data_IF_622169184050
#
_entry.id   IF_622169184050
#
_cell.length_a   1.000
_cell.length_b   1.000
_cell.length_c   1.000
_cell.angle_alpha   90.00
_cell.angle_beta   90.00
_cell.angle_gamma   90.00
#
_symmetry.space_group_name_H-M   'P 1'
#
loop_
_entity.id
_entity.type
_entity.pdbx_description
1 polymer ?
#
# COMPACT_ATOMS: atom_id res chain seq x y z
N UNK A 1 -10.57 5.36 -17.14
CA UNK A 1 -9.41 6.63 -16.80
C UNK A 1 -10.85 7.53 -16.30
N UNK A 2 -10.70 7.42 -14.67
CA UNK A 2 -11.51 8.47 -14.50
C UNK A 2 -11.82 9.74 -15.14
N UNK A 3 -12.58 10.49 -15.19
CA UNK A 3 -12.70 12.04 -15.58
C UNK A 3 -12.26 12.68 -14.82
N UNK A 4 -11.70 13.61 -15.11
CA UNK A 4 -10.24 15.25 -14.23
C UNK A 4 -11.33 15.52 -13.38
N UNK A 5 -12.58 15.66 -13.08
CA UNK A 5 -13.31 16.12 -12.06
C UNK A 5 -13.30 14.70 -10.96
N UNK A 6 -13.29 13.74 -11.19
CA UNK A 6 -13.23 13.15 -10.22
C UNK A 6 -11.83 12.83 -9.14
N UNK A 7 -11.03 12.53 -10.76
CA UNK A 7 -9.63 12.44 -10.01
C UNK A 7 -9.52 13.61 -8.74
N UNK A 8 -10.00 14.88 -9.29
CA UNK A 8 -9.71 16.55 -8.08
C UNK A 8 -10.67 16.02 -6.87
N UNK A 9 -11.90 15.37 -7.01
CA UNK A 9 -12.59 14.99 -5.85
C UNK A 9 -11.96 14.04 -5.09
N UNK A 10 -11.18 12.76 -5.79
CA UNK A 10 -10.76 11.89 -4.93
C UNK A 10 -9.89 12.59 -3.89
N UNK A 11 -8.28 13.15 -4.89
CA UNK A 11 -7.54 14.05 -3.96
C UNK A 11 -7.67 14.98 -3.00
N UNK A 12 -8.85 15.79 -3.18
CA UNK A 12 -9.66 16.65 -2.46
C UNK A 12 -9.84 15.79 -1.02
N UNK A 13 -10.67 14.70 -1.28
CA UNK A 13 -10.99 13.71 0.17
C UNK A 13 -9.92 13.46 0.43
N UNK A 14 -8.94 12.75 0.33
CA UNK A 14 -7.32 12.65 0.46
C UNK A 14 -7.49 14.07 1.71
N UNK A 15 -7.17 14.89 1.18
CA UNK A 15 -6.17 16.19 1.89
C UNK A 15 -7.58 16.55 3.25
N UNK A 16 -8.89 16.03 2.99
CA UNK A 16 -9.75 16.40 4.16
C UNK A 16 -9.74 14.94 4.92
N UNK A 17 -9.19 14.05 4.69
CA UNK A 17 -9.10 12.88 5.87
C UNK A 17 -7.31 13.72 6.66
N UNK A 18 -6.50 14.19 5.69
CA UNK A 18 -5.52 14.44 6.59
C UNK A 18 -5.44 16.08 7.50
N UNK A 19 -6.91 16.48 7.93
CA UNK A 19 -7.14 18.20 8.05
C UNK A 19 -8.32 17.34 9.19
N UNK A 20 -8.71 15.87 9.32
CA UNK A 20 -10.33 15.96 10.28
C UNK A 20 -8.98 15.18 11.18
N UNK A 21 -9.23 15.58 12.81
CA UNK A 21 -8.62 15.21 14.08
C UNK A 21 -8.30 13.52 13.70
N UNK A 22 -7.01 13.29 14.35
CA UNK A 22 -6.99 11.73 14.45
C UNK A 22 -8.33 11.22 15.59
N UNK A 23 -8.20 9.87 15.42
CA UNK A 23 -8.90 8.96 16.89
C UNK A 23 -7.85 8.20 17.51
N UNK A 24 -6.85 7.51 16.62
CA UNK A 24 -6.06 7.26 18.06
C UNK A 24 -5.41 7.99 18.68
N UNK A 25 -5.65 7.23 20.02
CA UNK A 25 -5.00 7.58 21.75
C UNK A 25 -3.56 8.34 21.47
N UNK A 26 -3.16 9.73 22.32
CA UNK A 26 -2.12 10.10 21.69
C UNK A 26 -0.69 9.43 22.38
N UNK A 27 -1.48 8.79 23.45
CA UNK A 27 -0.43 7.41 24.60
C UNK A 27 -0.32 6.54 23.63
N UNK A 28 -0.59 5.77 22.13
CA UNK A 28 -0.67 4.84 21.39
C UNK A 28 0.37 5.75 20.62
N UNK A 29 -0.34 6.90 19.35
CA UNK A 29 0.71 7.59 18.28
C UNK A 29 0.87 8.97 18.46
N UNK A 30 2.10 9.35 19.37
CA UNK A 30 1.84 10.99 19.37
C UNK A 30 2.29 11.63 18.38
N UNK A 31 2.63 10.99 17.47
CA UNK A 31 3.10 11.48 16.09
C UNK A 31 1.64 11.33 15.21
N UNK A 32 0.69 10.72 15.73
CA UNK A 32 -0.90 11.27 15.01
C UNK A 32 -1.43 12.16 15.01
N UNK A 33 -1.87 12.58 13.97
CA UNK A 33 -2.35 14.73 14.31
C UNK A 33 -4.35 13.97 13.62
N UNK A 34 -4.13 13.66 12.20
CA UNK A 34 -5.45 13.45 11.62
C UNK A 34 -5.72 11.68 11.31
N UNK A 35 -7.01 12.13 10.89
CA UNK A 35 -7.40 10.90 10.66
C UNK A 35 -7.08 10.03 9.83
N UNK A 36 -6.23 10.47 8.65
CA UNK A 36 -5.48 10.12 7.72
C UNK A 36 -4.15 8.87 8.15
N UNK A 37 -3.90 9.45 9.52
CA UNK A 37 -2.75 9.09 10.28
C UNK A 37 -3.38 7.76 11.18
N UNK A 38 -4.31 7.85 11.34
CA UNK A 38 -4.42 6.27 11.75
C UNK A 38 -4.63 5.11 11.12
N UNK A 39 -4.79 5.28 9.50
CA UNK A 39 -4.26 4.65 8.49
C UNK A 39 -2.94 3.83 8.75
N UNK A 40 -2.27 5.33 8.78
CA UNK A 40 -1.09 4.52 9.02
C UNK A 40 -0.48 3.51 9.86
N UNK A 41 -1.30 4.46 11.01
CA UNK A 41 -0.96 3.69 12.76
C UNK A 41 -1.45 2.14 12.12
N UNK A 42 -2.30 1.72 11.93
CA UNK A 42 -3.01 0.50 11.67
C UNK A 42 -2.33 -0.42 11.24
N UNK A 43 -1.72 0.39 9.86
CA UNK A 43 -0.53 -0.18 9.12
C UNK A 43 0.51 -0.48 9.51
N UNK A 44 1.47 0.36 10.07
CA UNK A 44 2.71 0.15 11.04
C UNK A 44 2.05 -1.00 12.44
N UNK A 45 1.24 -0.88 12.67
CA UNK A 45 1.14 -2.15 13.95
C UNK A 45 1.14 -3.27 13.37
N UNK A 46 0.40 -3.42 12.25
CA UNK A 46 -0.34 -4.59 11.85
C UNK A 46 1.17 -5.35 10.62
N UNK A 47 1.72 -4.09 10.47
CA UNK A 47 2.87 -4.95 9.40
C UNK A 47 3.51 -5.98 10.03
N UNK A 48 3.73 -6.75 10.69
CA UNK A 48 4.38 -8.06 11.71
C UNK A 48 3.69 -9.23 11.38
N UNK A 49 2.29 -9.00 10.90
CA UNK A 49 1.11 -9.99 10.91
C UNK A 49 0.65 -9.92 9.20
N UNK A 50 0.45 -9.12 8.75
CA UNK A 50 0.19 -8.50 7.30
C UNK A 50 1.01 -8.50 5.93
N UNK A 51 1.80 -9.20 5.68
CA UNK A 51 3.05 -9.27 5.10
C UNK A 51 3.66 -10.61 4.68
N UNK A 52 4.37 -11.39 3.80
CA UNK A 52 4.71 -12.72 3.83
C UNK A 52 3.52 -13.58 4.84
N UNK A 53 2.05 -13.25 4.53
CA UNK A 53 1.51 -14.24 5.61
C UNK A 53 0.52 -14.98 5.07
N UNK A 54 -0.50 -15.49 5.47
CA UNK A 54 -1.95 -15.76 5.27
C UNK A 54 -2.89 -14.92 5.59
N UNK A 55 -2.91 -13.85 5.80
CA UNK A 55 -3.57 -12.28 6.30
C UNK A 55 -3.74 -11.30 5.31
N UNK A 56 -1.93 -11.08 4.47
CA UNK A 56 -2.02 -9.97 3.96
C UNK A 56 -3.12 -9.86 2.61
N UNK A 57 -3.18 -10.54 1.74
CA UNK A 57 -4.76 -9.99 1.19
C UNK A 57 -5.76 -9.80 1.37
N UNK A 58 -6.62 -10.52 2.72
CA UNK A 58 -7.74 -10.02 3.09
C UNK A 58 -7.57 -8.87 3.52
N UNK A 59 -6.46 -8.67 4.91
CA UNK A 59 -6.20 -7.19 5.30
C UNK A 59 -6.11 -5.90 4.51
N UNK A 60 -5.36 -6.38 3.63
CA UNK A 60 -5.24 -4.90 2.90
C UNK A 60 -6.98 -4.75 1.77
N UNK A 61 -7.47 -5.37 1.42
CA UNK A 61 -9.02 -5.04 0.80
C UNK A 61 -9.56 -4.57 1.92
N UNK A 62 -9.74 -5.01 3.15
CA UNK A 62 -10.47 -4.27 4.16
C UNK A 62 -10.16 -2.91 4.47
N UNK A 63 -8.43 -2.72 4.72
CA UNK A 63 -8.29 -1.62 5.05
C UNK A 63 -8.39 -0.48 3.27
N UNK A 64 -8.47 -1.03 2.31
CA UNK A 64 -8.93 -0.45 1.07
C UNK A 64 -10.44 0.06 1.48
N UNK A 65 -11.43 -0.97 1.83
CA UNK A 65 -12.76 -0.36 1.89
C UNK A 65 -12.87 0.66 3.44
N UNK A 66 -12.44 0.13 4.28
CA UNK A 66 -12.65 1.15 5.80
C UNK A 66 -11.71 2.48 5.08
N UNK A 67 -11.02 2.91 4.09
CA UNK A 67 -10.56 3.82 3.73
C UNK A 67 -11.20 4.70 2.37
N UNK A 68 -12.15 4.11 2.05
CA UNK A 68 -12.91 4.16 1.18
C UNK A 68 -14.73 4.63 1.69
N UNK A 69 -15.07 4.00 2.48
CA UNK A 69 -15.61 4.41 3.53
C UNK A 69 -15.33 6.18 4.09
N UNK A 70 -14.21 5.76 4.94
CA UNK A 70 -13.92 7.31 5.82
C UNK A 70 -13.79 8.35 4.33
N UNK A 71 -13.50 7.99 3.11
CA UNK A 71 -13.44 8.95 2.36
C UNK A 71 -15.47 9.39 1.65
N UNK A 72 -15.93 8.66 1.84
CA UNK A 72 -17.07 8.94 2.10
C UNK A 72 -18.04 9.14 2.73
N UNK A 73 -17.87 9.02 4.26
CA UNK A 73 -18.33 9.30 5.55
C UNK A 73 -17.80 10.37 6.13
N UNK A 74 -16.77 10.92 5.99
CA UNK A 74 -16.46 11.71 6.55
C UNK A 74 -15.76 13.07 5.70
N UNK A 75 -15.72 12.91 4.43
CA UNK A 75 -14.95 13.72 3.31
C UNK A 75 -16.10 14.00 2.26
N UNK A 76 -17.26 13.21 2.25
CA UNK A 76 -18.53 13.23 1.42
C UNK A 76 -18.02 13.12 -0.01
N UNK A 77 -17.04 12.21 -0.25
CA UNK A 77 -16.41 11.57 -1.87
C UNK A 77 -17.48 10.42 -2.19
N UNK A 78 -17.95 10.64 -3.33
CA UNK A 78 -19.24 10.12 -4.08
C UNK A 78 -18.71 8.87 -5.33
N UNK A 79 -17.60 9.37 -5.46
CA UNK A 79 -16.93 8.29 -6.92
C UNK A 79 -15.98 7.71 -6.17
N UNK A 80 -15.29 6.46 -7.39
CA UNK A 80 -15.02 5.70 -7.22
C UNK A 80 -13.66 5.28 -6.53
N UNK A 81 -13.37 4.41 -5.75
CA UNK A 81 -11.82 4.22 -5.81
C UNK A 81 -10.82 4.25 -6.74
N UNK A 82 -9.66 4.42 -7.05
CA UNK A 82 -8.61 4.67 -8.32
C UNK A 82 -7.94 2.71 -8.17
N UNK A 83 -7.69 2.70 -9.29
CA UNK A 83 -6.44 1.68 -8.92
C UNK A 83 -5.70 2.24 -9.86
N UNK A 84 -4.16 1.88 -9.44
CA UNK A 84 -3.03 2.10 -11.03
C UNK A 84 -2.43 0.92 -11.44
N UNK A 85 -2.98 0.82 -12.79
CA UNK A 85 -2.83 -0.27 -14.01
C UNK A 85 -1.17 0.12 -13.81
N UNK A 86 -0.14 -0.52 -13.14
CA UNK A 86 1.31 -0.59 -13.65
C UNK A 86 1.87 -1.04 -14.85
N UNK A 87 0.87 -1.87 -15.24
CA UNK A 87 1.46 -2.60 -17.01
C UNK A 87 1.36 -1.30 -17.48
N UNK A 88 0.32 -0.70 -17.56
CA UNK A 88 0.68 0.68 -18.65
C UNK A 88 1.99 1.38 -18.72
N UNK A 89 2.87 1.42 -18.12
CA UNK A 89 3.35 2.47 -17.72
C UNK A 89 4.94 1.84 -17.05
N UNK A 90 5.18 0.22 -17.16
CA UNK A 90 6.05 -0.87 -16.48
C UNK A 90 7.43 -0.62 -16.87
N UNK A 91 7.89 0.18 -18.63
CA UNK A 91 9.02 0.71 -18.68
C UNK A 91 9.20 1.72 -18.27
N UNK A 92 8.67 2.51 -17.44
CA UNK A 92 9.03 4.08 -17.27
C UNK A 92 7.82 4.18 -16.39
N UNK A 93 7.93 4.45 -14.89
CA UNK A 93 6.69 4.68 -14.02
C UNK A 93 6.39 6.15 -14.20
N UNK A 94 7.32 7.26 -14.63
CA UNK A 94 7.23 8.76 -15.01
C UNK A 94 6.24 8.82 -16.21
N UNK A 95 5.89 7.94 -16.90
CA UNK A 95 4.84 7.84 -17.76
C UNK A 95 3.68 7.95 -17.02
N UNK A 96 3.39 7.32 -16.51
CA UNK A 96 2.45 6.87 -15.72
C UNK A 96 1.42 8.40 -15.32
N UNK A 97 0.35 8.45 -15.46
CA UNK A 97 -0.59 9.89 -14.98
C UNK A 97 -0.80 10.25 -13.89
N UNK A 98 -0.57 8.97 -12.87
CA UNK A 98 -0.71 9.27 -11.43
C UNK A 98 0.62 10.28 -10.74
N UNK A 99 1.62 9.93 -11.86
CA UNK A 99 2.64 10.88 -11.28
C UNK A 99 3.43 11.93 -12.33
N UNK A 100 2.77 12.18 -13.37
CA UNK A 100 3.06 13.55 -14.13
C UNK A 100 2.93 14.82 -13.40
N UNK A 101 2.68 14.92 -12.20
CA UNK A 101 2.79 16.42 -11.41
C UNK A 101 2.03 17.26 -11.67
N UNK A 102 0.96 16.84 -12.10
CA UNK A 102 -0.29 17.57 -12.41
C UNK A 102 -1.21 18.13 -10.98
N UNK A 103 -2.25 18.86 -11.24
CA UNK A 103 -3.07 19.13 -10.22
C UNK A 103 -4.38 17.83 -10.14
N UNK A 104 -4.12 16.97 -10.83
CA UNK A 104 -4.64 15.61 -10.87
C UNK A 104 -4.05 14.27 -10.64
N UNK A 105 -2.85 14.35 -10.16
CA UNK A 105 -1.46 13.35 -10.06
C UNK A 105 -1.99 12.98 -8.64
N UNK A 106 -1.28 11.96 -8.24
CA UNK A 106 -0.76 11.48 -7.22
C UNK A 106 0.54 12.53 -6.91
N UNK A 107 0.85 13.45 -7.17
CA UNK A 107 2.00 14.18 -7.10
C UNK A 107 3.51 13.45 -8.32
N UNK A 108 4.39 14.61 -8.15
CA UNK A 108 5.03 13.47 -9.50
C UNK A 108 6.54 12.86 -8.89
N UNK A 109 7.36 13.07 -9.48
CA UNK A 109 8.75 12.24 -8.53
C UNK A 109 9.41 13.32 -7.85
N UNK A 110 10.33 12.87 -7.12
CA UNK A 110 11.13 13.90 -6.13
C UNK A 110 12.38 14.69 -6.90
N UNK A 111 12.70 15.52 -6.12
CA UNK A 111 13.54 16.06 -6.88
C UNK A 111 15.06 15.47 -6.85
N UNK A 112 15.35 15.47 -7.95
CA UNK A 112 17.00 14.70 -8.34
C UNK A 112 17.69 15.04 -7.12
N UNK A 113 18.52 13.85 -6.65
CA UNK A 113 19.65 14.47 -5.52
C UNK A 113 21.09 13.45 -6.41
N UNK A 114 21.81 14.50 -6.55
CA UNK A 114 23.11 13.82 -6.94
C UNK A 114 24.06 13.28 -6.16
N UNK A 115 24.35 12.07 -6.74
CA UNK A 115 25.86 11.57 -5.27
C UNK A 115 24.69 10.39 -4.43
N UNK A 116 23.88 10.11 -4.45
CA UNK A 116 23.34 8.97 -4.01
C UNK A 116 23.76 7.80 -4.02
N UNK A 117 24.05 6.84 -2.71
CA UNK A 117 24.94 5.60 -3.28
C UNK A 117 23.69 4.65 -3.44
N UNK A 118 23.18 4.53 -2.35
CA UNK A 118 21.60 3.30 -2.13
C UNK A 118 20.64 3.73 -1.03
N UNK A 119 19.82 3.30 -0.94
CA UNK A 119 18.79 3.29 0.55
C UNK A 119 18.96 2.00 0.91
N UNK A 120 19.29 1.78 2.08
CA UNK A 120 18.81 1.02 2.94
C UNK A 120 17.34 0.42 3.42
N UNK A 121 17.11 -0.49 3.28
CA UNK A 121 16.10 -0.18 4.18
C UNK A 121 16.00 -2.19 4.62
N UNK A 122 15.34 -2.62 6.50
CA UNK A 122 15.59 -3.23 6.74
C UNK A 122 14.05 -4.01 6.54
N UNK A 123 13.85 -5.17 6.14
CA UNK A 123 12.57 -6.41 5.87
C UNK A 123 12.39 -7.09 7.11
N UNK A 124 11.26 -7.17 7.52
CA UNK A 124 10.71 -8.26 8.61
C UNK A 124 11.78 -9.48 8.69
N UNK A 125 12.51 -9.65 9.91
CA UNK A 125 13.12 -10.81 10.21
C UNK A 125 14.73 -10.36 9.97
N UNK A 126 14.63 -9.19 10.23
CA UNK A 126 16.26 -8.67 9.77
C UNK A 126 17.03 -8.55 8.70
N UNK A 127 16.42 -8.62 7.53
CA UNK A 127 17.18 -8.81 6.71
C UNK A 127 17.15 -7.20 5.66
N UNK A 128 18.44 -7.13 5.34
CA UNK A 128 18.68 -6.03 4.66
C UNK A 128 18.29 -5.79 3.08
N UNK A 129 17.77 -4.65 2.82
CA UNK A 129 18.41 -4.49 1.21
C UNK A 129 18.84 -3.34 0.83
N UNK A 130 19.46 -2.88 -0.57
CA UNK A 130 20.03 -1.68 -0.75
C UNK A 130 19.30 -1.43 -2.17
N UNK A 131 19.26 -0.73 -1.95
CA UNK A 131 18.13 0.14 -2.95
C UNK A 131 18.98 0.87 -4.13
N UNK A 132 19.21 0.91 -5.10
CA UNK A 132 20.28 1.95 -6.33
C UNK A 132 19.44 3.09 -5.96
N UNK A 133 19.64 4.32 -6.30
CA UNK A 133 18.88 5.40 -6.67
C UNK A 133 18.52 5.34 -7.90
N UNK A 134 17.34 5.93 -8.39
CA UNK A 134 16.77 6.17 -9.82
C UNK A 134 16.53 7.47 -10.03
N UNK A 135 15.21 8.27 -10.62
CA UNK A 135 15.12 9.26 -11.10
C UNK A 135 15.28 10.54 -10.52
N UNK A 136 15.32 10.53 -9.38
CA UNK A 136 14.67 11.09 -8.22
C UNK A 136 15.52 11.63 -6.72
N UNK A 137 14.73 11.62 -5.63
CA UNK A 137 15.35 11.26 -4.23
C UNK A 137 15.56 12.20 -3.33
N UNK A 138 14.76 13.27 -3.43
CA UNK A 138 14.27 14.50 -2.35
C UNK A 138 12.58 14.21 -2.74
N UNK A 139 12.23 16.07 -2.00
CA UNK A 139 10.92 15.88 -1.89
C UNK A 139 9.96 15.84 -3.23
N UNK A 140 8.69 15.74 -3.17
CA UNK A 140 7.95 15.65 -4.61
C UNK A 140 7.64 17.23 -4.84
N UNK A 141 7.87 17.42 -6.06
CA UNK A 141 8.20 18.76 -6.81
C UNK A 141 6.80 19.61 -7.18
N UNK A 142 5.77 18.55 -7.38
CA UNK A 142 4.95 19.02 -8.05
C UNK A 142 3.32 18.76 -7.66
N UNK A 143 2.53 19.02 -7.62
CA UNK A 143 1.25 18.56 -7.87
C UNK A 143 0.32 18.18 -6.44
N UNK A 144 -0.86 17.83 -6.25
CA UNK A 144 -1.64 18.09 -4.85
C UNK A 144 -0.52 17.86 -3.81
N UNK A 145 0.04 16.43 -3.59
CA UNK A 145 1.04 16.23 -3.16
C UNK A 145 2.68 16.57 -2.52
N UNK A 146 3.07 17.88 -3.63
CA UNK A 146 4.33 18.49 -3.17
C UNK A 146 4.41 19.11 -1.89
N UNK A 147 5.50 19.12 -1.87
CA UNK A 147 6.08 19.80 -0.94
C UNK A 147 5.42 21.39 -0.07
N UNK A 148 5.19 20.57 0.79
CA UNK A 148 4.62 22.29 1.22
C UNK A 148 2.78 22.65 1.29
N UNK A 149 2.35 21.18 0.68
CA UNK A 149 1.17 21.03 0.29
C UNK A 149 0.50 19.23 1.46
N UNK A 150 1.76 18.60 1.53
CA UNK A 150 1.38 17.53 2.14
C UNK A 150 2.55 16.96 3.16
N UNK A 151 2.27 16.67 4.37
CA UNK A 151 2.82 16.82 5.26
C UNK A 151 3.15 14.83 5.75
N UNK A 152 4.14 14.70 5.83
CA UNK A 152 4.54 13.14 6.41
C UNK A 152 4.74 13.34 7.92
N UNK A 153 4.17 12.62 8.60
CA UNK A 153 4.04 12.82 9.92
C UNK A 153 4.60 11.71 10.99
N UNK A 154 4.58 10.65 10.45
CA UNK A 154 4.76 8.94 10.91
C UNK A 154 5.96 8.36 10.18
N UNK A 155 6.51 7.29 10.87
CA UNK A 155 7.60 6.63 10.10
C UNK A 155 8.92 7.73 10.43
N UNK A 156 10.29 7.26 9.55
CA UNK A 156 10.53 5.84 9.22
C UNK A 156 10.39 5.07 10.22
N UNK A 157 9.82 3.51 9.59
CA UNK A 157 10.43 2.51 10.74
C UNK A 157 11.14 1.52 9.78
N UNK A 158 10.91 1.25 8.77
CA UNK A 158 11.68 0.42 8.31
C UNK A 158 13.37 1.21 7.27
N UNK A 159 13.51 1.86 8.18
CA UNK A 159 14.93 2.82 7.82
C UNK A 159 15.51 3.38 8.89
N UNK A 160 17.13 3.19 9.05
CA UNK A 160 17.45 3.59 10.19
C UNK A 160 18.30 4.69 9.56
N UNK A 161 18.49 5.88 10.42
CA UNK A 161 17.69 6.32 11.67
C UNK A 161 15.82 5.99 11.96
N UNK A 162 15.48 5.16 12.36
CA UNK A 162 13.77 5.30 12.88
C UNK A 162 13.68 6.52 13.40
N UNK A 163 12.08 6.58 12.84
CA UNK A 163 11.59 7.39 13.14
C UNK A 163 11.03 7.62 14.92
N UNK A 164 11.13 8.78 15.31
CA UNK A 164 11.06 8.58 17.00
C UNK A 164 9.98 7.84 17.24
N UNK A 165 9.89 7.50 18.40
CA UNK A 165 9.11 6.20 19.36
C UNK A 165 8.69 5.18 18.66
N UNK A 166 9.90 4.51 17.75
CA UNK A 166 9.56 3.30 16.89
C UNK A 166 9.03 3.84 15.44
N UNK A 167 8.71 4.92 15.33
CA UNK A 167 8.16 5.81 13.53
C UNK A 167 6.96 6.19 14.24
N UNK A 168 6.23 5.96 15.71
CA UNK A 168 4.89 6.38 16.15
C UNK A 168 4.90 7.48 16.69
N UNK A 169 6.32 8.39 16.60
CA UNK A 169 6.56 9.77 16.83
C UNK A 169 6.06 10.72 15.64
N UNK A 170 5.78 11.87 16.62
CA UNK A 170 5.86 12.85 15.14
C UNK A 170 7.44 13.35 14.51
N UNK A 171 7.45 13.59 13.56
CA UNK A 171 8.17 13.43 12.20
C UNK A 171 8.04 14.07 10.98
N UNK A 172 7.40 15.57 11.28
CA UNK A 172 7.00 16.10 9.94
C UNK A 172 8.20 16.40 8.89
N UNK A 173 7.71 15.93 8.12
CA UNK A 173 8.58 16.17 6.82
C UNK A 173 7.80 16.35 5.44
N UNK A 174 8.56 16.20 4.46
CA UNK A 174 7.98 16.31 2.84
C UNK A 174 7.75 14.46 2.15
N UNK A 175 6.92 14.59 1.92
CA UNK A 175 6.73 13.69 0.59
C UNK A 175 7.86 12.98 -0.09
N UNK A 176 8.61 12.40 -0.24
CA UNK A 176 10.15 11.81 -1.09
C UNK A 176 9.48 10.79 -1.86
N UNK A 177 9.94 10.86 -3.35
CA UNK A 177 9.84 9.93 -4.13
C UNK A 177 11.26 9.38 -4.96
N UNK A 178 11.39 8.56 -5.82
CA UNK A 178 12.43 8.18 -6.39
C UNK A 178 12.17 7.21 -7.51
N UNK A 179 11.84 7.46 -8.46
CA UNK A 179 10.41 6.92 -9.64
C UNK A 179 12.05 6.25 -10.60
N UNK A 180 11.21 4.67 -10.29
CA UNK A 180 12.45 3.58 -10.83
C UNK A 180 11.97 3.14 -11.69
N UNK A 181 12.63 3.73 -12.99
CA UNK A 181 12.66 2.25 -14.24
C UNK A 181 12.83 1.00 -13.90
N UNK A 182 13.98 0.89 -13.19
CA UNK A 182 14.32 -0.39 -13.08
C UNK A 182 13.44 -1.58 -12.33
N UNK A 183 12.45 -0.77 -11.00
CA UNK A 183 12.02 -1.73 -10.91
C UNK A 183 10.74 -1.91 -11.10
N UNK A 184 10.46 -0.81 -12.51
CA UNK A 184 9.09 -0.87 -12.77
C UNK A 184 9.10 -1.91 -13.86
N UNK A 185 9.90 -2.89 -14.24
CA UNK A 185 9.61 -3.96 -15.07
C UNK A 185 9.45 -4.90 -14.35
N UNK A 186 9.76 -5.00 -12.85
CA UNK A 186 8.81 -6.24 -12.03
C UNK A 186 7.35 -5.68 -12.13
N UNK A 187 6.52 -4.78 -12.89
CA UNK A 187 5.04 -4.79 -12.81
C UNK A 187 4.42 -4.84 -14.44
N UNK A 188 5.06 -5.64 -15.58
CA UNK A 188 5.57 -5.82 -16.87
C UNK A 188 4.13 -7.06 -16.67
N UNK A 189 3.08 -6.13 -18.28
CA UNK A 189 1.65 -7.52 -18.31
C UNK A 189 2.53 -9.16 -18.59
N UNK A 190 3.32 -9.42 -18.66
CA UNK A 190 3.35 -10.70 -18.40
C UNK A 190 3.40 -11.12 -16.77
N UNK A 191 4.21 -10.84 -16.08
CA UNK A 191 3.96 -11.32 -15.19
C UNK A 191 2.97 -10.87 -14.08
N UNK A 192 2.12 -10.07 -14.65
CA UNK A 192 0.32 -10.02 -14.45
C UNK A 192 0.41 -11.26 -14.47
N UNK A 193 -0.36 -11.35 -15.86
CA UNK A 193 -0.43 -12.60 -16.77
C UNK A 193 -0.09 -14.40 -15.73
N UNK A 194 1.24 -14.31 -16.30
CA UNK A 194 1.97 -15.20 -14.88
C UNK A 194 1.37 -15.67 -13.80
N UNK A 195 0.98 -14.62 -12.77
CA UNK A 195 0.60 -14.55 -11.68
C UNK A 195 -0.75 -15.61 -11.56
N UNK A 196 -1.62 -14.72 -12.36
CA UNK A 196 -3.35 -15.12 -12.87
C UNK A 196 -3.55 -15.89 -13.44
N UNK A 197 -3.12 -16.79 -14.14
CA UNK A 197 -3.21 -17.81 -14.99
C UNK A 197 -2.17 -18.89 -14.80
N UNK A 198 -0.77 -18.69 -13.96
CA UNK A 198 -0.07 -19.65 -13.92
C UNK A 198 -0.38 -20.14 -12.26
N UNK A 199 -0.79 -19.60 -11.42
CA UNK A 199 -0.71 -20.12 -10.17
C UNK A 199 -2.29 -20.79 -9.94
N UNK A 200 -1.74 -21.85 -9.47
CA UNK A 200 -3.11 -22.84 -9.07
C UNK A 200 -3.62 -23.46 -7.75
N UNK A 201 -3.41 -22.76 -6.70
CA UNK A 201 -3.54 -22.07 -5.20
C UNK A 201 -2.97 -21.01 -5.08
N UNK A 202 -3.14 -20.50 -3.63
CA UNK A 202 -3.50 -19.28 -3.09
C UNK A 202 -1.88 -19.28 -2.28
N UNK A 203 -1.43 -20.26 -2.46
CA UNK A 203 -0.02 -19.96 -1.90
C UNK A 203 0.96 -19.36 -2.92
N UNK A 204 1.00 -20.42 -4.24
CA UNK A 204 1.39 -19.81 -5.19
C UNK A 204 1.40 -18.36 -5.30
N UNK A 205 0.01 -18.03 -5.18
CA UNK A 205 -0.25 -16.09 -5.63
C UNK A 205 0.00 -15.31 -4.75
N UNK A 206 -0.01 -15.59 -3.33
CA UNK A 206 0.47 -14.80 -2.30
C UNK A 206 1.93 -14.72 -2.08
N UNK A 207 2.93 -15.88 -2.63
CA UNK A 207 4.30 -16.08 -2.72
C UNK A 207 4.91 -15.38 -3.55
N UNK A 208 4.27 -15.32 -4.92
CA UNK A 208 4.58 -14.52 -6.53
C UNK A 208 3.97 -12.86 -6.33
N UNK A 209 2.90 -12.93 -5.80
CA UNK A 209 2.17 -11.17 -5.57
C UNK A 209 3.12 -10.46 -4.41
N UNK A 210 3.41 -11.26 -3.71
CA UNK A 210 4.27 -10.14 -2.03
C UNK A 210 5.79 -11.15 -1.69
N UNK A 211 6.19 -12.12 -2.25
CA UNK A 211 7.79 -12.30 -1.56
C UNK A 211 8.23 -13.74 -2.23
N UNK A 212 8.41 -13.43 -3.85
CA UNK A 212 8.76 -14.58 -4.62
C UNK A 212 10.50 -14.82 -3.49
N UNK A 213 10.87 -16.04 -3.29
CA UNK A 213 12.69 -16.10 -3.11
C UNK A 213 13.49 -15.34 -2.70
N UNK A 214 13.13 -13.86 -1.75
CA UNK A 214 14.05 -13.21 -1.33
C UNK A 214 14.37 -12.12 -2.92
N UNK A 215 14.29 -10.96 -2.91
CA UNK A 215 14.29 -9.75 -3.53
C UNK A 215 14.81 -9.70 -5.07
N UNK A 216 14.54 -9.11 -6.05
CA UNK A 216 13.75 -7.95 -6.10
C UNK A 216 12.08 -8.51 -6.69
N UNK A 217 11.55 -9.33 -6.02
CA UNK A 217 10.30 -8.97 -5.53
C UNK A 217 8.92 -9.04 -6.19
N UNK A 218 7.93 -9.55 -5.38
CA UNK A 218 6.72 -9.73 -6.26
C UNK A 218 5.87 -8.42 -7.04
N UNK A 219 4.90 -8.25 -7.71
CA UNK A 219 4.36 -7.11 -8.02
C UNK A 219 3.70 -6.48 -6.92
N UNK A 220 3.27 -6.75 -5.71
CA UNK A 220 3.28 -5.70 -3.96
C UNK A 220 4.33 -5.09 -4.37
N UNK A 221 5.55 -5.83 -4.05
CA UNK A 221 7.23 -5.39 -3.81
C UNK A 221 7.39 -4.18 -4.93
N UNK A 222 7.47 -4.43 -5.88
CA UNK A 222 7.91 -3.67 -7.71
C UNK A 222 6.87 -2.66 -7.90
N UNK A 223 5.68 -2.69 -7.15
CA UNK A 223 4.95 -1.56 -7.17
C UNK A 223 4.83 -0.73 -6.03
N UNK A 224 5.48 -0.73 -4.77
CA UNK A 224 6.21 -0.26 -4.29
C UNK A 224 7.73 0.45 -4.17
N UNK A 225 8.36 -0.22 -4.78
CA UNK A 225 9.63 -0.20 -5.45
C UNK A 225 10.01 0.97 -6.41
N UNK A 226 8.86 0.60 -7.24
CA UNK A 226 9.41 2.08 -8.46
C UNK A 226 8.72 3.15 -8.33
N UNK A 227 7.89 3.67 -7.05
CA UNK A 227 8.25 4.50 -6.29
C UNK A 227 8.86 5.19 -5.73
N UNK A 228 9.85 4.54 -4.71
CA UNK A 228 11.03 4.81 -4.41
C UNK A 228 10.88 5.62 -3.18
N UNK A 229 11.53 5.60 -2.03
CA UNK A 229 12.32 6.02 -0.67
C UNK A 229 10.34 6.11 -0.04
N UNK A 230 9.54 7.05 0.38
CA UNK A 230 8.84 6.76 1.55
C UNK A 230 7.93 5.70 1.20
N UNK A 231 7.56 5.04 -0.48
CA UNK A 231 6.47 3.95 -0.56
C UNK A 231 7.56 2.32 -0.55
N UNK A 232 8.55 2.93 0.21
CA UNK A 232 9.36 1.34 0.13
C UNK A 232 9.53 1.57 2.00
N UNK A 233 8.99 2.04 2.74
CA UNK A 233 9.03 1.94 4.13
C UNK A 233 7.65 0.69 4.40
N UNK A 234 8.34 -0.57 4.58
CA UNK A 234 7.25 -1.82 4.20
C UNK A 234 5.86 -1.19 5.73
N UNK A 235 6.73 -0.50 6.26
CA UNK A 235 5.50 -0.38 7.53
C UNK A 235 4.52 0.98 7.40
N UNK A 236 5.49 2.00 6.93
CA UNK A 236 4.97 3.34 6.36
C UNK A 236 4.43 4.33 5.18
N UNK A 237 4.29 2.79 4.55
CA UNK A 237 4.00 3.19 2.73
C UNK A 237 2.58 3.87 2.85
N UNK A 238 1.67 3.48 3.76
CA UNK A 238 0.61 4.29 3.47
C UNK A 238 0.88 6.00 3.29
N UNK A 239 1.57 6.31 4.35
CA UNK A 239 2.24 7.85 4.30
C UNK A 239 2.45 8.39 3.07
N UNK A 240 2.76 7.41 1.69
CA UNK A 240 2.24 7.89 0.17
C UNK A 240 1.04 7.57 -0.43
N UNK A 241 0.38 8.38 -0.33
CA UNK A 241 -0.69 8.74 -0.82
C UNK A 241 -0.94 7.95 -2.17
N UNK A 242 -0.06 7.50 -2.97
CA UNK A 242 0.10 6.05 -3.83
C UNK A 242 -0.19 5.14 -3.48
N UNK A 243 -0.54 4.50 -2.24
CA UNK A 243 -0.50 3.18 -1.63
C UNK A 243 -1.98 2.97 -2.06
N UNK A 244 -2.72 3.85 -1.92
CA UNK A 244 -4.21 3.05 -2.18
C UNK A 244 -4.33 3.22 -3.60
N UNK A 245 -3.95 3.32 -4.50
CA UNK A 245 -4.46 2.83 -6.03
C UNK A 245 -3.41 1.77 -6.25
N UNK A 246 -2.44 2.06 -5.48
CA UNK A 246 -1.22 0.24 -5.34
C UNK A 246 -1.87 -1.22 -4.81
N UNK A 247 -2.68 -0.65 -3.85
CA UNK A 247 -3.07 -1.43 -3.27
C UNK A 247 -4.75 -1.97 -3.86
N UNK A 248 -5.29 -0.91 -4.11
CA UNK A 248 -6.72 -1.39 -5.32
C UNK A 248 -6.46 -1.97 -6.74
N UNK A 249 -4.73 -2.01 -7.00
CA UNK A 249 -4.33 -2.57 -7.93
C UNK A 249 -4.07 -4.03 -7.45
N UNK A 250 -3.77 -4.19 -6.36
CA UNK A 250 -3.09 -5.67 -5.98
C UNK A 250 -4.63 -6.46 -5.77
N UNK A 251 -5.58 -5.93 -5.61
CA UNK A 251 -6.78 -6.29 -4.87
C UNK A 251 -7.70 -6.85 -6.17
N UNK A 252 -7.67 -5.61 -7.36
CA UNK A 252 -7.81 -6.36 -8.60
C UNK A 252 -7.52 -7.61 -9.29
N UNK A 253 -6.25 -7.43 -9.31
CA UNK A 253 -4.95 -8.85 -9.78
C UNK A 253 -5.75 -9.91 -8.58
N UNK A 254 -6.08 -9.99 -7.44
CA UNK A 254 -6.45 -10.94 -6.61
C UNK A 254 -7.89 -11.39 -6.98
N UNK A 255 -8.70 -10.23 -7.25
CA UNK A 255 -10.02 -10.70 -7.56
C UNK A 255 -10.39 -10.64 -9.20
N UNK A 256 -9.06 -10.72 -9.96
CA UNK A 256 -9.53 -11.36 -11.28
C UNK A 256 -8.90 -13.29 -11.03
N UNK A 257 -7.97 -13.39 -10.33
CA UNK A 257 -7.83 -14.95 -9.58
C UNK A 257 -8.74 -15.66 -9.29
N UNK A 258 -9.30 -14.78 -8.10
CA UNK A 258 -10.43 -15.58 -7.49
C UNK A 258 -11.58 -15.82 -8.75
N UNK A 259 -11.93 -14.86 -9.81
CA UNK A 259 -12.78 -15.23 -10.86
C UNK A 259 -13.08 -16.16 -11.18
N UNK A 260 -11.92 -16.21 -11.88
CA UNK A 260 -11.40 -17.36 -12.44
C UNK A 260 -12.09 -18.93 -11.94
N UNK A 261 -12.02 -19.13 -10.76
CA UNK A 261 -13.14 -20.10 -10.06
C UNK A 261 -13.49 -19.92 -8.83
N UNK A 262 -14.47 -19.29 -8.78
CA UNK A 262 -15.21 -18.57 -7.37
C UNK A 262 -15.55 -19.37 -6.67
N UNK A 263 -16.22 -20.60 -6.77
CA UNK A 263 -16.75 -21.60 -5.77
C UNK A 263 -15.46 -22.18 -5.18
N UNK A 264 -14.16 -22.25 -5.73
CA UNK A 264 -13.11 -22.86 -5.14
C UNK A 264 -12.17 -21.34 -4.68
N UNK A 265 -11.88 -20.95 -5.19
CA UNK A 265 -10.88 -19.57 -4.63
C UNK A 265 -11.32 -18.50 -3.59
N UNK A 266 -12.95 -18.12 -3.34
CA UNK A 266 -12.92 -17.30 -2.83
C UNK A 266 -13.05 -17.33 -1.18
N UNK A 267 -12.49 -18.49 -0.70
CA UNK A 267 -12.26 -19.22 0.87
C UNK A 267 -11.45 -19.86 0.98
N UNK A 268 -10.46 -20.04 -0.07
CA UNK A 268 -9.58 -20.77 0.02
C UNK A 268 -8.09 -19.66 0.98
N UNK A 269 -7.13 -20.62 1.47
CA UNK A 269 -6.66 -20.54 2.67
C UNK A 269 -5.13 -20.99 2.53
N UNK A 270 -4.27 -19.84 2.82
CA UNK A 270 -2.65 -20.52 2.86
C UNK A 270 -2.21 -19.67 4.14
N UNK A 271 -0.73 -20.01 4.66
CA UNK A 271 -0.10 -19.58 5.43
C UNK A 271 -0.38 -19.53 6.75
N UNK A 272 0.71 -19.13 7.47
CA UNK A 272 0.62 -18.51 9.33
C UNK A 272 0.41 -17.00 9.48
N UNK A 273 -0.14 -16.75 10.31
CA UNK A 273 -0.48 -15.45 11.39
C UNK A 273 0.36 -14.49 11.52
N UNK A 274 1.54 -14.75 11.05
CA UNK A 274 3.10 -13.79 11.63
C UNK A 274 3.90 -13.83 10.26
N UNK A 275 4.36 -13.02 9.97
CA UNK A 275 5.07 -12.31 8.39
C UNK A 275 6.46 -13.37 8.23
N UNK A 276 6.16 -13.95 6.92
CA UNK A 276 7.48 -14.99 7.30
C UNK A 276 7.16 -16.28 8.26
N UNK A 277 6.27 -16.79 8.87
CA UNK A 277 6.20 -17.43 9.78
C UNK A 277 7.36 -17.10 11.09
N UNK A 278 7.98 -16.20 11.31
CA UNK A 278 8.73 -15.35 12.14
C UNK A 278 7.57 -14.52 12.95
N UNK A 279 8.21 -14.82 15.11
CA UNK A 279 8.17 -16.53 15.04
C UNK A 279 7.00 -17.44 14.61
N UNK A 280 7.40 -18.24 14.74
CA UNK A 280 6.34 -19.86 14.05
C UNK A 280 4.75 -19.69 14.44
N UNK A 281 3.47 -19.39 13.43
CA UNK A 281 2.15 -19.13 14.44
C UNK A 281 1.79 -20.36 13.61
N UNK A 282 0.32 -20.25 14.06
CA UNK A 282 -0.77 -21.35 13.44
C UNK A 282 -0.78 -20.80 11.96
N UNK A 283 -1.50 -22.06 11.43
CA UNK A 283 -1.96 -21.85 9.74
C UNK A 283 -3.22 -20.91 9.98
N UNK A 284 -3.44 -20.19 9.11
CA UNK A 284 -4.86 -19.17 9.46
C UNK A 284 -5.97 -20.17 9.03
N UNK A 285 -7.30 -19.84 9.38
CA UNK A 285 -8.27 -20.12 9.11
C UNK A 285 -9.14 -19.19 8.67
N UNK A 286 -10.71 -19.32 8.16
CA UNK A 286 -11.52 -18.81 7.67
C UNK A 286 -12.12 -17.65 8.93
N UNK A 287 -11.77 -17.92 10.30
CA UNK A 287 -12.25 -17.62 11.56
C UNK A 287 -11.23 -16.68 12.26
N UNK A 288 -9.69 -17.09 11.32
CA UNK A 288 -8.66 -15.85 12.07
C UNK A 288 -9.24 -14.68 12.59
N UNK A 289 -8.97 -13.78 13.30
CA UNK A 289 -9.38 -12.07 13.28
C UNK A 289 -8.25 -11.52 12.82
N UNK A 290 -8.79 -10.01 12.52
CA UNK A 290 -7.63 -9.04 12.08
C UNK A 290 -8.02 -8.05 12.63
N UNK A 291 -6.93 -7.19 13.32
CA UNK A 291 -7.55 -5.84 13.87
C UNK A 291 -7.40 -4.34 13.10
N UNK A 292 -8.58 -3.65 13.09
CA UNK A 292 -7.92 -2.27 12.05
C UNK A 292 -8.05 -1.58 13.19
N UNK A 293 -7.91 -1.29 14.24
CA UNK A 293 -7.84 -0.45 15.45
C UNK A 293 -9.04 -0.22 16.11
N UNK A 294 -8.39 1.82 15.72
CA UNK A 294 -9.87 2.75 15.90
C UNK A 294 -10.98 2.93 14.41
N UNK A 295 -10.29 1.74 13.58
CA UNK A 295 -10.85 2.29 12.01
C UNK A 295 -12.14 1.22 11.64
N UNK A 296 -11.86 -0.13 12.50
CA UNK A 296 -13.00 -0.97 12.00
C UNK A 296 -13.14 -1.94 13.10
N UNK A 297 -12.18 -2.16 14.16
CA UNK A 297 -12.24 -3.31 14.80
C UNK A 297 -12.09 -4.76 14.51
N UNK A 298 -12.44 -5.83 14.88
CA UNK A 298 -11.89 -7.19 14.51
C UNK A 298 -13.04 -7.27 12.95
N UNK A 299 -12.10 -7.89 12.50
CA UNK A 299 -12.83 -8.38 10.81
C UNK A 299 -12.44 -9.98 10.56
N UNK A 300 -13.13 -10.97 10.51
CA UNK A 300 -12.29 -12.64 10.31
C UNK A 300 -11.58 -12.52 8.78
N UNK A 301 -11.52 -13.59 8.92
CA UNK A 301 -10.88 -13.60 6.73
C UNK A 301 -12.18 -13.93 5.91
N UNK A 302 -12.83 -14.69 6.38
CA UNK A 302 -14.37 -15.36 5.88
C UNK A 302 -15.35 -14.00 5.68
N UNK A 303 -15.10 -13.31 6.59
CA UNK A 303 -15.79 -11.68 5.95
C UNK A 303 -15.40 -10.81 5.11
N UNK A 304 -13.93 -10.92 4.78
CA UNK A 304 -13.36 -10.13 3.82
C UNK A 304 -12.59 -10.42 2.56
N UNK A 305 -13.36 -12.05 2.23
CA UNK A 305 -12.37 -12.65 1.25
C UNK A 305 -13.05 -12.40 0.25
N UNK A 306 -14.14 -12.28 -0.23
CA UNK A 306 -15.23 -11.94 -1.54
C UNK A 306 -15.45 -10.51 -1.25
N UNK A 307 -15.81 -9.68 -3.12
CA UNK A 307 -15.99 -8.60 -3.14
C UNK A 307 -17.21 -8.43 -3.25
N UNK A 308 -18.51 -9.24 -2.89
CA UNK A 308 -19.42 -8.93 -3.04
C UNK A 308 -20.65 -10.10 -2.27
N UNK A 309 -19.86 -10.55 -1.20
CA UNK A 309 -20.30 -10.79 0.14
C UNK A 309 -19.94 -9.72 1.40
N UNK A 310 -20.69 -9.94 2.57
CA UNK A 310 -20.33 -9.81 3.68
C UNK A 310 -20.54 -7.68 3.71
N UNK A 311 -19.45 -6.80 3.70
CA UNK A 311 -19.73 -5.60 3.65
C UNK A 311 -19.60 -5.08 2.04
N UNK A 312 -18.79 -5.63 1.61
CA UNK A 312 -18.66 -5.63 0.03
C UNK A 312 -19.61 -5.97 -0.78
N UNK A 313 -19.90 -4.63 -1.53
CA UNK A 313 -20.50 -4.79 -2.98
C UNK A 313 -19.89 -4.25 -4.09
N UNK A 314 -18.97 -4.61 -4.84
CA UNK A 314 -17.69 -3.66 -5.37
C UNK A 314 -17.38 -4.90 -6.76
N UNK A 315 -17.08 -4.51 -7.51
CA UNK A 315 -16.09 -5.24 -8.83
C UNK A 315 -15.52 -3.82 -9.37
N UNK A 316 -14.38 -4.97 -10.29
CA UNK A 316 -13.19 -3.65 -10.66
C UNK A 316 -13.57 -3.81 -12.36
N UNK A 317 -13.24 -2.47 -13.17
CA UNK A 317 -13.65 -2.73 -14.61
C UNK A 317 -12.21 -2.74 -15.51
#
# INVERSE_FOLDING_TARGET
>A
TLPRASQTAFIAAIHCLASLPALTPASHAPGARFLYDDFIVTHIDQTPFVHASGLFLPFHRQLLHLFAIALSERCGYTGPLPYWDWTSSFSDPRTAAIFDGSETSMGGNGKFVAGRNHTRIELPGGREMLIPPATGGGCVESGPFAEGRWEIRLGPVGYEPMGPEGGMGYNPRCLTRDLSPGFSRGTRPSVVVALVEGCKDLGCFVHEMDAPGGMPGGLHASGHWQVGLGATDVFASPSDPVFWLHHAQVDRVWAMWQGQEVEKRTYEIWGTATAGNVPPSDNVTLDTPMDFGVLGGQRTIKEISSTVDGEFCYMYD
#
